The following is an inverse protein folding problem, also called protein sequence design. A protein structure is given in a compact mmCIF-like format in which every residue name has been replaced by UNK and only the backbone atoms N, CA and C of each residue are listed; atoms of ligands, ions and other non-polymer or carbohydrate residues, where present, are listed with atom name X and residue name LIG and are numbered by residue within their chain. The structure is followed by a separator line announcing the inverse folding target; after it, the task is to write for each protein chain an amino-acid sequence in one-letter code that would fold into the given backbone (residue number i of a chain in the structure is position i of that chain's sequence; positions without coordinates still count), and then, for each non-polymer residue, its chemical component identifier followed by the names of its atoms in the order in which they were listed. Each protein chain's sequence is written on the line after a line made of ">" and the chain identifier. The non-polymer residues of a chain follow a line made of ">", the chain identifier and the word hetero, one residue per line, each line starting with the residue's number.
data_IF_870780134982
#
_entry.id   IF_870780134982
#
_cell.length_a   1.000
_cell.length_b   1.000
_cell.length_c   1.000
_cell.angle_alpha   90.00
_cell.angle_beta   90.00
_cell.angle_gamma   90.00
#
_symmetry.space_group_name_H-M   'P 1'
#
loop_
_entity.id
_entity.type
_entity.pdbx_description
1 polymer ?
#
# COMPACT_ATOMS: atom_id res chain seq x y z
N UNK A 1 6.24 -26.14 -9.11
CA UNK A 1 7.66 -26.43 -8.34
C UNK A 1 7.97 -27.87 -8.56
N UNK A 2 7.52 -28.74 -8.33
CA UNK A 2 8.12 -30.26 -8.51
C UNK A 2 8.80 -30.89 -9.66
N UNK A 3 7.83 -30.45 -10.89
CA UNK A 3 8.26 -30.66 -12.11
C UNK A 3 10.23 -29.96 -12.38
N UNK A 4 9.58 -28.65 -12.29
CA UNK A 4 11.07 -27.92 -12.32
C UNK A 4 11.76 -28.32 -11.80
N UNK A 5 12.59 -28.43 -10.52
CA UNK A 5 12.98 -29.40 -9.46
C UNK A 5 13.66 -30.94 -10.03
N UNK A 6 13.17 -31.49 -10.72
CA UNK A 6 12.91 -32.46 -11.59
C UNK A 6 13.78 -32.92 -13.12
N UNK A 7 13.95 -31.27 -13.32
CA UNK A 7 14.50 -30.82 -14.19
C UNK A 7 13.92 -30.96 -15.76
N UNK A 8 12.12 -31.11 -15.48
CA UNK A 8 11.23 -31.50 -16.36
C UNK A 8 10.82 -29.83 -17.52
N UNK A 9 10.92 -29.99 -18.34
CA UNK A 9 10.74 -28.66 -18.99
C UNK A 9 8.85 -28.60 -18.69
N UNK A 10 8.88 -26.66 -18.46
CA UNK A 10 7.46 -26.57 -17.62
C UNK A 10 7.10 -25.20 -19.27
N UNK A 11 6.32 -25.90 -19.77
CA UNK A 11 5.66 -25.05 -20.97
C UNK A 11 4.61 -23.91 -21.09
N UNK A 12 4.52 -22.69 -20.55
CA UNK A 12 3.31 -22.18 -20.16
C UNK A 12 2.55 -21.31 -21.35
N UNK A 13 1.34 -21.70 -21.47
CA UNK A 13 0.36 -21.39 -22.55
C UNK A 13 -0.28 -19.94 -21.87
N UNK A 14 -0.03 -18.97 -22.43
CA UNK A 14 -0.66 -17.32 -21.80
C UNK A 14 -2.15 -17.67 -21.95
N UNK A 15 -3.09 -16.86 -21.37
CA UNK A 15 -4.14 -16.78 -21.17
C UNK A 15 -5.17 -15.96 -20.41
N UNK A 16 -6.36 -16.31 -19.98
CA UNK A 16 -7.17 -15.30 -19.19
C UNK A 16 -6.68 -15.10 -17.59
N UNK A 17 -6.77 -13.92 -17.24
CA UNK A 17 -6.04 -13.70 -16.06
C UNK A 17 -7.20 -12.52 -15.39
N UNK A 18 -8.36 -12.61 -13.77
CA UNK A 18 -8.40 -12.44 -13.56
C UNK A 18 -8.31 -10.59 -12.73
N UNK A 19 -6.70 -11.08 -12.65
CA UNK A 19 -6.28 -10.03 -11.78
C UNK A 19 -5.79 -8.83 -12.40
N UNK A 20 -5.55 -9.30 -13.92
CA UNK A 20 -4.81 -8.43 -14.74
C UNK A 20 -6.04 -7.57 -15.40
N UNK A 21 -6.70 -9.01 -15.80
CA UNK A 21 -8.72 -7.90 -16.36
C UNK A 21 -9.18 -6.78 -14.95
N UNK A 22 -8.94 -7.31 -13.68
CA UNK A 22 -9.58 -6.42 -12.77
C UNK A 22 -8.74 -4.90 -12.82
N UNK A 23 -7.25 -5.04 -12.54
CA UNK A 23 -6.27 -4.26 -12.50
C UNK A 23 -6.21 -2.87 -13.56
N UNK A 24 -6.78 -3.67 -14.96
CA UNK A 24 -6.55 -2.71 -15.92
C UNK A 24 -7.97 -1.96 -16.23
N UNK A 25 -8.70 -3.10 -15.67
CA UNK A 25 -10.27 -2.53 -15.42
C UNK A 25 -10.62 -1.11 -14.01
N UNK A 26 -9.73 -1.46 -13.29
CA UNK A 26 -9.61 -0.07 -12.31
C UNK A 26 -9.86 0.86 -12.60
N UNK A 27 -8.54 1.39 -13.08
CA UNK A 27 -8.17 2.99 -13.39
C UNK A 27 -7.51 3.50 -12.45
N UNK A 28 -6.56 2.49 -11.91
CA UNK A 28 -5.87 2.82 -11.01
C UNK A 28 -4.33 2.67 -11.43
N UNK A 29 -2.96 3.22 -10.93
CA UNK A 29 -1.56 3.15 -11.27
C UNK A 29 -1.44 1.36 -11.41
N UNK A 30 -1.31 0.87 -12.97
CA UNK A 30 -0.77 -0.33 -13.63
C UNK A 30 0.51 -0.97 -13.14
N UNK A 31 1.48 0.37 -13.17
CA UNK A 31 2.91 0.23 -13.85
C UNK A 31 3.75 -0.79 -12.63
N UNK A 32 3.18 -0.44 -11.27
CA UNK A 32 3.80 -1.85 -10.78
C UNK A 32 3.04 -1.92 -9.61
N UNK A 33 2.47 -3.03 -9.16
CA UNK A 33 1.42 -3.86 -8.57
C UNK A 33 1.65 -4.96 -6.90
N UNK A 34 1.00 -5.21 -6.36
CA UNK A 34 0.95 -6.56 -5.62
C UNK A 34 0.12 -7.39 -5.96
N UNK A 35 0.23 -8.33 -6.46
CA UNK A 35 -0.74 -9.70 -6.17
C UNK A 35 -0.70 -10.10 -4.67
N UNK A 36 -1.96 -10.12 -3.89
CA UNK A 36 -2.06 -10.61 -2.66
C UNK A 36 -2.98 -12.03 -2.77
N UNK A 37 -3.77 -12.27 -3.40
CA UNK A 37 -4.56 -13.49 -3.14
C UNK A 37 -5.53 -12.76 -2.25
N UNK A 38 -6.09 -14.33 -1.52
CA UNK A 38 -6.99 -13.68 -0.65
C UNK A 38 -6.08 -13.86 0.52
N UNK A 39 -6.88 -12.48 1.19
CA UNK A 39 -6.61 -12.31 2.78
C UNK A 39 -6.67 -12.99 3.79
N UNK A 40 -5.93 -13.37 4.70
CA UNK A 40 -5.86 -14.31 5.83
C UNK A 40 -7.40 -14.03 6.49
N UNK A 41 -7.96 -15.01 6.84
CA UNK A 41 -9.49 -15.31 7.15
C UNK A 41 -9.68 -14.18 8.74
N UNK A 42 -8.61 -14.68 9.23
CA UNK A 42 -8.83 -14.19 10.72
C UNK A 42 -7.72 -13.76 11.47
N UNK A 43 -7.72 -12.88 12.90
CA UNK A 43 -6.19 -13.58 14.49
C UNK A 43 -5.48 -12.64 13.88
N UNK A 44 -3.97 -12.44 14.32
CA UNK A 44 -2.93 -11.62 14.22
C UNK A 44 -2.22 -11.96 12.59
N UNK A 45 -2.16 -13.06 12.15
CA UNK A 45 -1.94 -12.67 10.58
C UNK A 45 -2.55 -12.03 9.66
N UNK A 46 -4.10 -11.60 9.82
CA UNK A 46 -4.66 -11.12 9.65
C UNK A 46 -4.31 -9.29 9.04
N UNK A 47 -4.27 -9.48 10.73
CA UNK A 47 -4.30 -7.67 11.16
C UNK A 47 -2.85 -7.44 10.79
N UNK A 48 -1.51 -8.51 10.81
CA UNK A 48 0.25 -8.03 10.54
C UNK A 48 -0.25 -7.67 9.35
N UNK A 49 -0.81 -8.48 8.18
CA UNK A 49 -0.67 -8.79 7.06
C UNK A 49 -1.50 -7.27 6.10
N UNK A 50 -2.49 -6.65 7.22
CA UNK A 50 -3.75 -5.48 7.16
C UNK A 50 -2.56 -4.03 7.10
N UNK A 51 -1.75 -4.00 8.31
CA UNK A 51 -0.62 -3.39 8.60
C UNK A 51 0.40 -3.44 7.78
N UNK A 52 1.28 -4.32 7.30
CA UNK A 52 2.10 -3.93 6.24
C UNK A 52 1.32 -3.64 4.92
N UNK A 53 0.05 -3.90 4.76
CA UNK A 53 -0.33 -3.48 3.08
C UNK A 53 -1.07 -2.18 3.12
N UNK A 54 -1.22 -1.57 4.48
CA UNK A 54 -1.50 0.08 4.33
C UNK A 54 -0.96 0.42 4.46
N UNK A 55 0.67 0.46 4.46
CA UNK A 55 1.80 1.27 3.94
C UNK A 55 2.50 0.77 2.54
N UNK A 56 2.05 -0.07 1.86
CA UNK A 56 2.14 -0.26 0.53
C UNK A 56 2.05 0.92 -0.68
N UNK A 57 3.09 0.96 -1.42
CA UNK A 57 2.94 2.55 -2.24
C UNK A 57 2.23 2.01 -3.59
N UNK A 58 2.02 0.78 -3.85
CA UNK A 58 2.13 0.64 -5.07
C UNK A 58 0.13 -0.32 -4.93
N UNK A 59 -0.39 -0.10 -6.01
CA UNK A 59 -1.48 -0.81 -6.34
C UNK A 59 -1.61 -2.24 -5.53
N UNK A 60 -2.68 -2.65 -4.91
CA UNK A 60 -3.04 -3.97 -4.19
C UNK A 60 -4.39 -4.74 -4.76
N UNK A 61 -3.68 -5.81 -5.35
CA UNK A 61 -4.92 -6.52 -6.03
C UNK A 61 -5.58 -7.73 -5.05
N UNK A 62 -6.37 -7.74 -4.72
CA UNK A 62 -6.80 -9.56 -3.49
C UNK A 62 -7.99 -9.71 -4.64
N UNK A 63 -7.89 -11.27 -4.12
CA UNK A 63 -9.70 -12.40 -4.02
C UNK A 63 -10.24 -12.02 -2.88
N UNK A 64 -11.43 -11.39 -3.03
CA UNK A 64 -12.10 -12.06 -2.13
C UNK A 64 -13.69 -12.75 -2.44
N UNK A 65 -14.21 -13.42 -0.98
CA UNK A 65 -14.96 -14.25 -1.18
C UNK A 65 -16.60 -13.44 -1.08
N UNK A 66 -17.43 -13.49 -1.50
CA UNK A 66 -18.81 -13.13 -1.20
C UNK A 66 -19.25 -12.58 -0.40
N UNK A 67 -19.34 -13.89 0.98
CA UNK A 67 -19.78 -13.92 2.23
C UNK A 67 -18.48 -13.18 3.28
N UNK A 68 -17.62 -12.52 2.51
CA UNK A 68 -16.18 -12.11 3.45
C UNK A 68 -15.83 -10.49 2.78
N UNK A 69 -17.07 -10.56 1.49
CA UNK A 69 -16.41 -8.82 1.07
C UNK A 69 -16.40 -7.76 1.78
N UNK A 70 -17.67 -7.69 2.63
CA UNK A 70 -18.43 -6.44 3.55
C UNK A 70 -17.56 -6.20 4.47
N UNK A 71 -16.97 -7.65 5.23
CA UNK A 71 -15.99 -7.40 5.99
C UNK A 71 -14.37 -7.28 6.07
N UNK A 72 -14.40 -7.53 4.86
CA UNK A 72 -12.75 -7.16 4.21
C UNK A 72 -12.81 -5.57 3.86
N UNK A 73 -13.59 -5.10 3.22
CA UNK A 73 -13.93 -3.82 2.80
C UNK A 73 -14.15 -3.06 4.28
N UNK A 74 -14.38 -3.28 5.56
CA UNK A 74 -14.25 -2.76 6.55
C UNK A 74 -13.20 -2.67 7.52
N UNK A 75 -12.74 -3.76 7.31
CA UNK A 75 -11.22 -4.16 7.53
C UNK A 75 -9.74 -3.31 6.91
N UNK A 76 -10.45 -3.18 6.02
CA UNK A 76 -9.34 -1.94 4.88
C UNK A 76 -9.75 -0.60 5.09
N UNK A 77 -10.79 -0.34 5.19
CA UNK A 77 -11.53 0.93 5.48
C UNK A 77 -10.62 1.57 6.75
N UNK A 78 -10.90 0.74 7.92
CA UNK A 78 -10.12 0.99 8.91
C UNK A 78 -8.77 1.04 9.12
N UNK A 79 -8.02 0.23 7.96
CA UNK A 79 -6.64 0.31 8.01
C UNK A 79 -6.00 1.06 7.36
N UNK A 80 -6.76 1.30 6.12
CA UNK A 80 -5.98 2.38 4.99
C UNK A 80 -6.43 3.57 5.10
N UNK A 81 -6.71 3.50 6.24
CA UNK A 81 -7.71 4.95 6.12
C UNK A 81 -9.36 4.85 4.63
N UNK A 82 -10.36 5.77 5.42
CA UNK A 82 -11.36 5.54 4.46
C UNK A 82 -11.42 6.54 3.35
N UNK A 83 -10.83 7.31 3.39
CA UNK A 83 -10.54 7.64 1.52
C UNK A 83 -9.60 7.07 0.64
N UNK A 84 -8.82 6.25 0.71
CA UNK A 84 -8.19 5.35 0.14
C UNK A 84 -9.12 5.13 -1.71
N UNK A 85 -8.90 4.98 -2.65
CA UNK A 85 -9.62 4.40 -3.64
C UNK A 85 -9.57 2.97 -3.81
N UNK A 86 -10.65 2.50 -4.31
CA UNK A 86 -10.64 1.24 -4.39
C UNK A 86 -11.64 0.89 -5.38
N UNK A 87 -11.63 -0.17 -6.59
CA UNK A 87 -12.25 -0.23 -6.96
C UNK A 87 -12.64 -2.43 -7.15
N UNK A 88 -13.79 -2.89 -6.88
CA UNK A 88 -14.19 -3.94 -6.99
C UNK A 88 -15.25 -4.52 -8.45
N UNK A 89 -14.07 -5.76 -9.29
CA UNK A 89 -14.42 -6.32 -10.25
C UNK A 89 -15.79 -7.04 -9.96
N UNK A 90 -16.69 -7.94 -10.11
CA UNK A 90 -17.27 -8.68 -9.94
C UNK A 90 -17.59 -9.59 -11.29
N UNK A 91 -17.41 -10.44 -11.28
CA UNK A 91 -18.23 -11.78 -12.10
C UNK A 91 -17.54 -11.18 -13.65
N UNK A 92 -16.05 -10.93 -13.84
CA UNK A 92 -15.61 -10.66 -14.71
C UNK A 92 -15.82 -11.99 -15.71
N UNK A 93 -15.81 -11.46 -16.95
CA UNK A 93 -16.30 -12.26 -18.22
C UNK A 93 -17.70 -12.49 -18.37
N UNK A 94 -18.54 -12.85 -17.38
CA UNK A 94 -19.62 -13.52 -17.37
C UNK A 94 -21.02 -12.31 -17.21
N UNK A 95 -22.07 -12.61 -17.41
CA UNK A 95 -23.41 -11.94 -17.47
C UNK A 95 -24.08 -10.73 -16.99
N UNK A 96 -23.03 -10.97 -15.18
CA UNK A 96 -23.20 -9.81 -14.93
C UNK A 96 -22.14 -9.20 -14.27
N UNK A 97 -20.82 -9.12 -14.96
CA UNK A 97 -19.90 -8.51 -15.31
C UNK A 97 -20.25 -6.90 -14.66
N UNK A 98 -19.80 -6.33 -13.25
CA UNK A 98 -19.40 -5.48 -12.73
C UNK A 98 -18.38 -4.55 -12.33
N UNK A 99 -17.69 -3.54 -12.68
CA UNK A 99 -16.65 -2.91 -12.27
C UNK A 99 -16.63 -1.14 -11.40
N UNK A 100 -17.25 -2.03 -9.94
CA UNK A 100 -17.37 -0.50 -9.66
C UNK A 100 -16.10 0.29 -8.99
N UNK A 101 -16.19 1.50 -9.08
CA UNK A 101 -15.38 2.60 -8.53
C UNK A 101 -15.43 3.64 -7.35
N UNK A 102 -14.72 3.63 -6.43
CA UNK A 102 -15.24 4.49 -4.94
C UNK A 102 -14.31 4.99 -4.04
N UNK A 103 -14.21 5.30 -2.73
CA UNK A 103 -13.16 4.94 -1.59
C UNK A 103 -13.52 3.51 -0.96
N UNK A 104 -12.83 3.31 -0.15
CA UNK A 104 -12.99 2.57 0.72
C UNK A 104 -14.26 2.88 1.31
N UNK A 105 -14.56 3.86 2.47
CA UNK A 105 -15.85 4.14 2.90
C UNK A 105 -17.57 3.93 1.90
N UNK A 106 -17.23 4.70 0.69
CA UNK A 106 -18.37 4.04 -0.60
C UNK A 106 -18.40 3.03 -0.91
N UNK A 107 -17.57 1.83 -0.32
CA UNK A 107 -17.12 0.66 -0.63
C UNK A 107 -17.96 -0.34 0.23
N UNK A 108 -17.58 -0.02 1.80
CA UNK A 108 -18.51 -0.49 2.40
C UNK A 108 -19.61 -0.12 2.30
N UNK A 109 -20.20 0.85 1.97
CA UNK A 109 -22.05 1.02 1.49
C UNK A 109 -22.18 -0.06 0.12
N UNK A 110 -21.48 0.34 -0.81
CA UNK A 110 -21.61 -1.16 -1.76
C UNK A 110 -22.09 -2.25 -1.05
N UNK A 111 -21.52 -2.71 -0.84
CA UNK A 111 -21.16 -4.00 0.06
C UNK A 111 -22.53 -4.91 0.91
N UNK A 112 -23.16 -3.38 1.20
CA UNK A 112 -24.40 -3.52 2.18
C UNK A 112 -25.38 -4.31 1.23
N UNK A 113 -25.53 -4.52 0.04
CA UNK A 113 -26.31 -5.03 -1.05
C UNK A 113 -26.11 -6.81 -1.15
N UNK A 114 -24.95 -7.12 -0.34
CA UNK A 114 -24.44 -8.70 -0.13
C UNK A 114 -24.33 -8.96 -1.30
N UNK A 115 -23.33 -8.45 -2.11
CA UNK A 115 -23.11 -8.93 -3.68
C UNK A 115 -22.52 -10.70 -3.85
N UNK A 116 -23.02 -11.10 -4.81
CA UNK A 116 -22.76 -12.64 -5.15
C UNK A 116 -21.30 -12.31 -6.26
N UNK A 117 -20.96 -13.72 -6.01
CA UNK A 117 -19.88 -14.12 -7.25
C UNK A 117 -18.38 -14.16 -6.99
N UNK A 118 -17.86 -14.36 -7.69
CA UNK A 118 -16.51 -13.67 -7.89
C UNK A 118 -16.35 -12.76 -7.30
N UNK A 119 -15.28 -12.10 -6.59
CA UNK A 119 -14.81 -10.33 -6.13
C UNK A 119 -13.51 -10.42 -6.50
N UNK A 120 -12.75 -9.45 -7.44
CA UNK A 120 -11.30 -9.07 -7.26
C UNK A 120 -11.78 -7.39 -6.52
N UNK A 121 -10.64 -7.23 -5.73
CA UNK A 121 -10.66 -5.83 -4.92
C UNK A 121 -9.34 -5.15 -5.55
N UNK A 122 -9.43 -4.35 -6.09
CA UNK A 122 -8.15 -3.36 -6.65
C UNK A 122 -8.03 -1.70 -6.16
N UNK A 123 -6.69 -1.99 -4.83
CA UNK A 123 -6.68 -0.92 -3.87
C UNK A 123 -6.12 0.09 -4.37
N UNK A 124 -5.83 0.97 -4.36
CA UNK A 124 -4.82 1.95 -4.55
C UNK A 124 -3.76 2.31 -3.62
N UNK A 125 -2.98 2.63 -3.84
CA UNK A 125 -1.37 2.03 -3.12
C UNK A 125 -1.64 3.60 -1.71
N UNK A 126 -0.74 3.01 -0.85
CA UNK A 126 -0.65 4.37 0.30
C UNK A 126 -0.11 5.30 -0.57
N UNK A 127 -0.36 6.38 0.12
CA UNK A 127 -0.21 7.98 -0.66
C UNK A 127 1.11 8.24 -0.33
N UNK A 128 2.49 8.99 -0.90
CA UNK A 128 3.27 9.53 -0.96
C UNK A 128 3.10 9.78 0.54
N UNK A 129 4.60 9.84 1.50
CA UNK A 129 4.36 10.34 2.82
C UNK A 129 4.51 11.71 2.82
N UNK A 130 3.53 12.14 3.69
CA UNK A 130 3.96 13.63 3.22
C UNK A 130 5.37 14.09 3.54
N UNK A 131 5.82 15.10 2.70
CA UNK A 131 6.77 15.75 2.92
C UNK A 131 7.18 15.86 4.55
N UNK A 132 8.66 15.78 5.21
CA UNK A 132 9.10 16.25 7.03
C UNK A 132 8.58 17.34 6.52
N UNK A 133 7.95 17.42 7.81
CA UNK A 133 7.79 19.17 8.35
C UNK A 133 9.12 19.68 9.18
N UNK A 134 9.10 20.66 9.42
CA UNK A 134 10.69 21.25 10.27
C UNK A 134 10.61 20.45 11.42
N UNK A 135 9.98 19.67 12.28
CA UNK A 135 10.24 18.71 13.49
C UNK A 135 10.85 17.57 13.32
N UNK A 136 9.81 17.14 12.67
CA UNK A 136 10.37 15.64 11.79
C UNK A 136 11.76 15.60 11.16
N UNK A 137 12.58 16.87 10.72
CA UNK A 137 13.73 17.21 10.34
C UNK A 137 14.66 17.52 11.60
N UNK A 138 14.17 18.06 12.06
CA UNK A 138 14.84 18.62 13.92
C UNK A 138 15.27 17.34 14.36
N UNK A 139 14.20 15.89 14.95
CA UNK A 139 14.03 15.34 15.50
C UNK A 139 15.74 14.16 14.56
N UNK A 140 15.45 14.08 13.58
CA UNK A 140 16.40 13.47 13.13
C UNK A 140 17.65 14.08 12.67
N UNK A 141 17.72 15.01 12.56
CA UNK A 141 19.21 16.03 13.29
C UNK A 141 19.34 15.66 14.07
N UNK A 142 19.06 16.06 15.44
CA UNK A 142 19.21 15.45 16.78
C UNK A 142 19.79 13.99 17.01
N UNK A 143 19.27 12.93 16.57
CA UNK A 143 19.45 11.82 16.60
C UNK A 143 20.91 11.46 15.68
N UNK A 144 20.89 12.47 14.27
CA UNK A 144 22.50 11.56 14.10
C UNK A 144 23.37 12.20 14.73
N UNK A 145 23.36 13.96 15.25
CA UNK A 145 24.08 14.69 16.40
C UNK A 145 24.71 13.97 17.87
N UNK A 146 23.12 13.11 18.05
CA UNK A 146 23.71 12.81 19.65
C UNK A 146 24.44 11.14 18.77
N UNK A 147 24.47 10.56 17.32
CA UNK A 147 25.37 9.35 17.29
C UNK A 147 27.01 9.36 17.08
N UNK A 148 26.72 11.32 17.24
CA UNK A 148 28.37 11.87 16.92
C UNK A 148 28.63 12.43 15.83
N UNK A 149 27.72 12.38 14.88
CA UNK A 149 28.06 12.85 13.40
C UNK A 149 28.31 14.63 13.33
N UNK A 150 29.29 14.98 12.31
CA UNK A 150 29.12 16.47 12.73
C UNK A 150 27.56 16.99 12.12
N UNK A 151 27.96 18.30 12.22
CA UNK A 151 26.37 19.26 11.94
C UNK A 151 25.92 18.73 9.98
N UNK A 152 27.47 18.87 9.45
CA UNK A 152 27.57 18.92 7.82
C UNK A 152 26.83 17.39 7.96
N UNK A 153 27.77 16.56 8.08
CA UNK A 153 27.50 14.90 8.17
C UNK A 153 26.14 15.09 8.01
N UNK A 154 25.34 15.45 9.25
CA UNK A 154 24.46 15.25 10.14
C UNK A 154 22.95 15.38 9.34
N UNK A 155 23.31 16.90 8.44
CA UNK A 155 22.46 17.93 7.76
C UNK A 155 22.62 17.09 6.07
N UNK A 156 23.82 16.40 5.55
CA UNK A 156 23.22 15.85 4.56
C UNK A 156 22.90 14.17 4.74
N UNK A 157 22.82 13.48 5.30
CA UNK A 157 22.53 12.30 5.58
C UNK A 157 20.52 12.54 5.87
N UNK A 158 20.74 13.84 6.46
CA UNK A 158 18.59 13.94 6.77
C UNK A 158 18.26 14.49 5.78
N UNK A 159 19.21 15.49 4.75
CA UNK A 159 18.46 15.92 3.75
C UNK A 159 18.53 14.74 2.68
N UNK A 160 18.89 13.62 2.56
CA UNK A 160 18.86 12.66 1.55
C UNK A 160 18.03 11.56 2.21
N UNK A 161 17.70 11.53 3.31
CA UNK A 161 16.70 10.54 3.81
C UNK A 161 15.47 11.41 3.58
N UNK A 162 15.15 12.17 3.59
CA UNK A 162 13.79 12.67 3.65
C UNK A 162 13.49 13.32 2.01
N UNK A 163 14.61 13.47 1.03
CA UNK A 163 14.58 14.25 -0.36
C UNK A 163 14.31 15.85 -0.38
N UNK A 164 14.99 16.37 0.84
CA UNK A 164 14.75 17.88 0.83
C UNK A 164 16.29 19.00 0.61
N UNK A 165 16.34 19.71 0.48
CA UNK A 165 17.39 20.28 0.15
C UNK A 165 18.00 20.33 1.47
N UNK A 166 19.28 19.92 1.50
CA UNK A 166 20.71 20.00 2.67
C UNK A 166 20.85 21.58 3.03
N UNK A 167 20.51 22.48 2.62
CA UNK A 167 21.09 24.11 3.11
C UNK A 167 19.61 24.21 3.92
N UNK A 168 18.34 23.59 3.70
CA UNK A 168 16.80 23.75 4.78
C UNK A 168 17.32 23.33 5.65
N UNK A 169 17.95 21.80 5.83
CA UNK A 169 18.42 21.10 7.00
C UNK A 169 19.30 21.27 7.99
N UNK A 170 20.74 22.44 6.73
CA UNK A 170 21.68 22.74 7.77
C UNK A 170 21.43 23.80 8.72
N UNK A 171 20.46 25.22 8.08
CA UNK A 171 19.66 26.44 8.73
C UNK A 171 19.00 25.50 9.80
N UNK A 172 18.42 24.65 9.81
CA UNK A 172 17.49 23.87 10.55
C UNK A 172 18.72 23.79 12.09
N UNK A 173 19.95 23.44 11.96
CA UNK A 173 20.58 23.06 13.14
C UNK A 173 21.06 24.19 13.67
N UNK A 174 20.98 25.55 13.02
CA UNK A 174 20.93 26.86 13.93
C UNK A 174 20.25 27.07 15.04
N UNK A 175 19.36 26.04 14.81
CA UNK A 175 18.15 26.66 16.12
C UNK A 175 17.71 25.75 16.81
N UNK A 176 18.91 24.71 16.84
CA UNK A 176 18.84 24.12 17.99
C UNK A 176 19.86 24.84 19.34
N UNK A 177 19.59 24.24 20.35
CA UNK A 177 20.07 24.71 21.78
C UNK A 177 21.39 23.87 21.74
N UNK A 178 22.66 25.35 21.98
CA UNK A 178 23.75 24.52 21.49
C UNK A 178 24.08 24.05 23.22
N UNK A 179 24.37 22.41 22.91
CA UNK A 179 24.93 21.98 24.60
C UNK A 179 25.99 22.79 25.25
N UNK A 180 25.47 22.67 26.68
CA UNK A 180 26.71 23.99 27.45
C UNK A 180 27.63 22.95 27.53
N UNK A 181 28.53 24.17 27.38
CA UNK A 181 30.56 23.79 27.54
C UNK A 181 30.68 23.23 28.46
#
# INVERSE_FOLDING_TARGET
>A
AAAAAAGHAVLVVPGPSAVIAALVASGLPTARFVFEGFLPRKGMARDQRLLELAREPRTVVCYEAPHRVARTLTDLANAFGSTRRVAIARELTKLHEEVWRGTLADAVQWAANEPRGEIVLVIDGAPAAAPPDEHALLEALCAQLALGATVKDASTEVATRFGVSRRAVYELAHTLPRAPR
#
